data_IF_766114029149
#
_entry.id   IF_766114029149
#
_cell.length_a   1.000
_cell.length_b   1.000
_cell.length_c   1.000
_cell.angle_alpha   90.00
_cell.angle_beta   90.00
_cell.angle_gamma   90.00
#
_symmetry.space_group_name_H-M   'P 1'
#
loop_
_entity.id
_entity.type
_entity.pdbx_description
1 polymer ?
#
# COMPACT_ATOMS: atom_id res chain seq x y z
N UNK A 1 -23.42 9.35 13.17
CA UNK A 1 -24.02 8.05 12.50
C UNK A 1 -23.55 6.56 13.39
N UNK A 2 -24.36 5.72 13.43
CA UNK A 2 -24.15 4.59 14.31
C UNK A 2 -24.06 3.23 13.29
N UNK A 3 -23.64 2.21 13.35
CA UNK A 3 -23.13 1.11 11.99
C UNK A 3 -24.57 0.36 11.71
N UNK A 4 -25.70 0.57 12.85
CA UNK A 4 -27.04 0.35 11.92
C UNK A 4 -27.47 1.53 10.66
N UNK A 5 -27.19 2.64 11.12
CA UNK A 5 -27.50 3.84 10.56
C UNK A 5 -26.41 3.34 9.28
N UNK A 6 -25.07 3.23 9.23
CA UNK A 6 -24.12 3.11 8.31
C UNK A 6 -24.82 1.81 7.06
N UNK A 7 -24.89 1.16 7.79
CA UNK A 7 -25.70 -0.09 6.72
C UNK A 7 -26.89 0.28 5.89
N UNK A 8 -27.61 0.86 6.70
CA UNK A 8 -29.10 1.32 5.75
C UNK A 8 -29.01 2.05 5.25
N UNK A 9 -28.20 3.00 5.39
CA UNK A 9 -27.70 4.21 4.27
C UNK A 9 -27.29 2.94 2.89
N UNK A 10 -26.22 2.35 2.91
CA UNK A 10 -25.44 1.74 1.84
C UNK A 10 -26.72 0.58 1.20
N UNK A 11 -27.58 -0.19 2.16
CA UNK A 11 -28.94 -0.64 1.35
C UNK A 11 -29.65 -0.09 0.54
N UNK A 12 -30.04 1.46 0.99
CA UNK A 12 -30.90 2.33 0.73
C UNK A 12 -30.56 2.72 -0.66
N UNK A 13 -29.08 3.16 -0.72
CA UNK A 13 -28.71 4.18 -1.73
C UNK A 13 -28.38 2.58 -3.09
N UNK A 14 -28.50 1.50 -2.85
CA UNK A 14 -27.94 0.44 -3.80
C UNK A 14 -28.63 0.56 -4.85
N UNK A 15 -28.46 0.59 -6.26
CA UNK A 15 -28.94 0.12 -6.80
C UNK A 15 -29.67 -0.73 -7.70
N UNK A 16 -30.92 -0.64 -8.30
CA UNK A 16 -31.26 -1.94 -8.80
C UNK A 16 -30.61 -2.51 -10.04
N UNK A 17 -29.36 -3.73 -10.19
CA UNK A 17 -28.86 -4.45 -11.52
C UNK A 17 -27.18 -3.80 -11.16
N UNK A 18 -26.85 -4.78 -11.72
CA UNK A 18 -25.02 -4.67 -11.88
C UNK A 18 -24.66 -3.28 -12.04
N UNK A 19 -23.63 -3.33 -11.05
CA UNK A 19 -23.15 -1.54 -10.57
C UNK A 19 -21.87 -1.80 -10.36
N UNK A 20 -20.86 -1.68 -11.92
CA UNK A 20 -19.81 -2.31 -12.03
C UNK A 20 -18.96 -0.69 -11.16
N UNK A 21 -17.67 -1.07 -10.10
CA UNK A 21 -17.10 -0.16 -9.52
C UNK A 21 -17.82 0.19 -8.37
N UNK A 22 -19.23 0.07 -8.01
CA UNK A 22 -20.08 0.66 -7.08
C UNK A 22 -20.01 2.42 -7.58
N UNK A 23 -19.56 2.25 -8.71
CA UNK A 23 -20.02 3.75 -9.25
C UNK A 23 -21.49 4.54 -9.28
N UNK A 24 -22.62 4.10 -9.03
CA UNK A 24 -24.05 4.65 -8.68
C UNK A 24 -24.42 4.26 -7.48
N UNK A 25 -24.18 3.55 -6.91
CA UNK A 25 -23.70 3.50 -5.16
C UNK A 25 -22.73 4.41 -4.86
N UNK A 26 -21.40 4.77 -4.77
CA UNK A 26 -20.78 5.89 -4.91
C UNK A 26 -21.47 7.03 -5.03
N UNK A 27 -22.24 7.23 -6.24
CA UNK A 27 -22.84 8.74 -6.74
C UNK A 27 -23.80 8.93 -5.61
N UNK A 28 -25.22 7.98 -5.51
CA UNK A 28 -26.33 8.28 -4.31
C UNK A 28 -25.59 8.47 -3.06
N UNK A 29 -24.60 7.56 -2.51
CA UNK A 29 -23.96 7.86 -1.60
C UNK A 29 -23.52 8.92 -0.76
N UNK A 30 -22.58 10.01 -1.96
CA UNK A 30 -22.20 11.00 -1.95
C UNK A 30 -23.29 12.12 -2.13
N UNK A 31 -24.17 11.99 -2.62
CA UNK A 31 -25.51 13.06 -2.97
C UNK A 31 -25.93 13.33 -1.49
N UNK A 32 -26.27 11.53 -0.54
CA UNK A 32 -26.69 11.67 0.09
C UNK A 32 -26.13 12.06 1.49
N UNK A 33 -24.86 12.14 1.69
CA UNK A 33 -24.31 12.69 2.76
C UNK A 33 -23.86 13.79 2.71
N UNK A 34 -23.61 14.62 1.31
CA UNK A 34 -23.64 15.89 1.15
C UNK A 34 -25.11 17.06 1.36
N UNK A 35 -25.97 15.89 1.79
CA UNK A 35 -26.80 17.12 2.34
C UNK A 35 -27.08 16.66 3.52
N UNK A 36 -26.11 16.42 4.72
CA UNK A 36 -26.51 15.73 5.93
C UNK A 36 -25.31 17.05 6.49
N UNK A 37 -24.89 16.66 7.70
CA UNK A 37 -24.01 17.20 8.63
C UNK A 37 -22.34 16.65 8.31
N UNK A 38 -21.72 17.56 7.95
CA UNK A 38 -20.11 16.76 8.33
C UNK A 38 -19.80 15.96 8.80
N UNK A 39 -20.44 16.23 10.22
CA UNK A 39 -20.63 14.65 11.22
C UNK A 39 -20.47 13.39 10.76
N UNK A 40 -21.59 13.03 9.71
CA UNK A 40 -22.27 12.05 9.28
C UNK A 40 -21.35 11.76 8.08
N UNK A 41 -20.58 12.36 7.73
CA UNK A 41 -19.63 11.98 6.58
C UNK A 41 -18.49 11.47 7.32
N UNK A 42 -18.24 12.13 8.18
CA UNK A 42 -17.01 11.96 9.11
C UNK A 42 -17.21 10.22 9.43
N UNK A 43 -18.22 10.02 10.45
CA UNK A 43 -18.68 8.69 11.04
C UNK A 43 -18.97 7.44 10.09
N UNK A 44 -19.39 7.94 8.80
CA UNK A 44 -19.30 7.05 7.70
C UNK A 44 -18.40 6.61 7.20
N UNK A 45 -16.98 7.66 7.23
CA UNK A 45 -15.89 7.30 6.88
C UNK A 45 -15.38 6.36 8.21
N UNK A 46 -15.46 6.22 9.14
CA UNK A 46 -15.22 5.64 10.36
C UNK A 46 -15.80 4.27 10.26
N UNK A 47 -16.91 4.03 9.96
CA UNK A 47 -17.93 2.40 9.81
C UNK A 47 -17.41 1.67 8.69
N UNK A 48 -16.71 2.65 7.74
CA UNK A 48 -16.38 1.81 6.00
C UNK A 48 -14.83 1.43 6.65
N UNK A 49 -14.25 2.08 7.42
CA UNK A 49 -13.02 1.59 7.57
C UNK A 49 -13.30 0.54 8.80
N UNK A 50 -14.01 0.43 9.15
CA UNK A 50 -14.08 -0.74 10.33
C UNK A 50 -14.60 -2.16 9.74
N UNK A 51 -15.34 -1.66 8.78
CA UNK A 51 -16.30 -2.62 8.16
C UNK A 51 -14.67 -3.54 6.93
N UNK A 52 -14.10 -2.90 6.63
CA UNK A 52 -13.05 -2.80 5.61
C UNK A 52 -11.90 -3.62 6.14
N UNK A 53 -11.62 -2.86 7.79
CA UNK A 53 -10.82 -3.85 8.57
C UNK A 53 -10.85 -5.24 8.84
N UNK A 54 -12.02 -5.57 9.45
CA UNK A 54 -12.83 -7.08 9.94
C UNK A 54 -12.66 -7.80 8.91
N UNK A 55 -13.18 -7.82 7.22
CA UNK A 55 -13.02 -8.17 6.12
C UNK A 55 -11.34 -8.58 6.14
N UNK A 56 -10.58 -7.50 6.44
CA UNK A 56 -9.13 -8.15 6.25
C UNK A 56 -8.24 -9.09 7.04
N UNK A 57 -8.44 -8.77 8.46
CA UNK A 57 -8.76 -10.25 9.76
C UNK A 57 -9.28 -11.11 9.72
N UNK A 58 -10.43 -11.42 8.53
CA UNK A 58 -10.99 -12.57 8.38
C UNK A 58 -9.64 -14.09 7.69
N UNK A 59 -9.89 -15.00 7.82
CA UNK A 59 -8.69 -15.78 7.24
C UNK A 59 -9.23 -16.03 5.74
N UNK A 60 -9.44 -14.69 4.83
CA UNK A 60 -9.68 -14.81 3.68
C UNK A 60 -8.16 -15.13 2.93
N UNK A 61 -8.88 -16.05 1.77
CA UNK A 61 -7.71 -16.65 0.92
C UNK A 61 -6.56 -15.27 0.60
N UNK A 62 -5.24 -15.39 1.04
CA UNK A 62 -3.76 -14.46 -0.01
C UNK A 62 -3.69 -15.13 -1.10
N UNK A 63 -4.42 -15.17 -1.83
CA UNK A 63 -3.94 -15.83 -3.68
C UNK A 63 -4.56 -14.36 -4.38
N UNK A 64 -4.99 -12.95 -3.47
CA UNK A 64 -5.05 -11.84 -4.01
C UNK A 64 -3.63 -10.92 -3.67
N UNK A 65 -3.91 -9.62 -5.16
CA UNK A 65 -2.17 -9.36 -5.64
C UNK A 65 -2.60 -7.95 -4.73
N UNK A 66 -2.13 -6.77 -4.36
CA UNK A 66 -2.02 -5.65 -4.35
C UNK A 66 -3.43 -5.05 -4.01
N UNK A 67 -3.84 -4.38 -4.93
CA UNK A 67 -5.49 -3.49 -4.36
C UNK A 67 -6.49 -4.09 -5.24
N UNK A 68 -6.26 -5.08 -5.65
CA UNK A 68 -7.69 -6.40 -6.13
C UNK A 68 -8.31 -6.49 -4.53
N UNK A 69 -7.54 -6.76 -3.54
CA UNK A 69 -8.28 -7.21 -2.21
C UNK A 69 -8.69 -6.65 -1.64
N UNK A 70 -8.14 -4.85 -1.94
CA UNK A 70 -8.77 -3.69 -1.48
C UNK A 70 -10.19 -3.36 -1.78
N UNK A 71 -10.43 -3.62 -3.18
CA UNK A 71 -11.41 -3.30 -3.93
C UNK A 71 -12.54 -4.37 -4.03
N UNK A 72 -11.98 -5.47 -3.72
CA UNK A 72 -13.26 -6.66 -3.29
C UNK A 72 -13.48 -6.61 -1.62
N UNK A 73 -12.75 -6.22 -1.23
CA UNK A 73 -13.59 -5.65 0.54
C UNK A 73 -14.19 -4.42 0.46
N UNK A 74 -14.15 -3.46 -0.14
CA UNK A 74 -14.80 -2.21 -0.78
C UNK A 74 -16.00 -2.91 -1.49
N UNK A 75 -15.96 -4.53 -2.48
CA UNK A 75 -17.23 -4.74 -3.12
C UNK A 75 -18.36 -5.65 -2.30
N UNK A 76 -17.70 -6.45 -1.03
CA UNK A 76 -18.68 -7.14 0.03
C UNK A 76 -19.37 -5.77 0.90
N UNK A 77 -18.67 -4.51 1.33
CA UNK A 77 -19.06 -3.68 2.02
C UNK A 77 -20.04 -2.67 0.96
N UNK A 78 -19.94 -2.96 -0.18
CA UNK A 78 -20.66 -2.17 -1.31
C UNK A 78 -21.84 -2.98 -1.71
N UNK A 79 -21.74 -4.26 -1.43
CA UNK A 79 -22.92 -5.33 -1.49
C UNK A 79 -24.15 -5.48 -0.19
N UNK A 80 -23.67 -4.87 0.62
CA UNK A 80 -24.83 -4.39 1.80
C UNK A 80 -24.34 -5.31 2.88
N UNK A 81 -24.97 -5.41 4.16
CA UNK A 81 -24.68 -5.49 5.24
C UNK A 81 -25.28 -7.38 4.82
N UNK A 82 -25.85 -8.17 4.56
CA UNK A 82 -26.42 -9.42 4.54
C UNK A 82 -25.18 -10.16 3.91
N UNK A 83 -24.03 -9.52 2.49
CA UNK A 83 -23.11 -10.08 1.91
C UNK A 83 -21.78 -10.25 2.67
N UNK A 84 -21.71 -8.95 3.73
CA UNK A 84 -20.68 -8.14 4.90
C UNK A 84 -20.58 -9.21 5.79
N UNK A 85 -22.03 -10.07 6.61
CA UNK A 85 -21.59 -10.73 7.38
C UNK A 85 -21.46 -12.15 7.26
N UNK A 86 -22.35 -12.38 5.75
CA UNK A 86 -21.70 -13.83 5.07
C UNK A 86 -20.87 -14.25 5.07
N UNK A 87 -19.80 -13.40 4.24
CA UNK A 87 -18.30 -13.72 4.46
C UNK A 87 -17.89 -12.91 5.48
N UNK A 88 -17.90 -12.82 6.44
CA UNK A 88 -17.36 -12.91 7.72
C UNK A 88 -17.87 -14.19 8.54
N UNK A 89 -18.63 -15.01 8.76
CA UNK A 89 -19.04 -16.19 8.68
C UNK A 89 -18.52 -17.53 8.03
N UNK A 90 -18.34 -17.42 6.91
CA UNK A 90 -17.48 -18.28 6.18
C UNK A 90 -16.99 -17.19 4.66
N UNK A 91 -15.28 -17.22 4.90
CA UNK A 91 -14.58 -16.45 4.45
C UNK A 91 -13.56 -17.03 3.38
N UNK A 92 -14.14 -18.55 3.11
CA UNK A 92 -13.62 -19.10 1.79
C UNK A 92 -14.81 -18.70 0.80
N UNK A 93 -15.50 -17.68 0.52
CA UNK A 93 -16.27 -17.63 -0.23
C UNK A 93 -16.06 -16.06 -1.00
N UNK A 94 -15.03 -15.82 -0.28
CA UNK A 94 -14.42 -14.34 -0.94
C UNK A 94 -13.59 -14.74 -2.13
N UNK A 95 -13.35 -15.75 -2.09
CA UNK A 95 -12.75 -16.60 -3.58
C UNK A 95 -13.86 -16.27 -4.96
N UNK A 96 -14.87 -16.58 -4.74
CA UNK A 96 -16.23 -16.61 -5.70
C UNK A 96 -16.67 -15.73 -6.17
N UNK A 97 -16.05 -13.81 -5.68
CA UNK A 97 -16.55 -12.75 -5.78
C UNK A 97 -15.49 -12.42 -7.23
N UNK A 98 -14.88 -12.79 -7.80
CA UNK A 98 -13.86 -12.90 -8.83
C UNK A 98 -13.98 -11.32 -9.52
N UNK A 99 -15.36 -11.06 -9.93
CA UNK A 99 -15.26 -10.52 -11.10
C UNK A 99 -16.35 -8.37 -10.66
N UNK A 100 -16.62 -8.74 -9.25
CA UNK A 100 -16.30 -7.14 -8.29
C UNK A 100 -15.52 -6.77 -7.57
N UNK A 101 -15.69 -5.56 -8.11
CA UNK A 101 -14.68 -4.69 -7.66
C UNK A 101 -15.08 -3.51 -7.18
N UNK A 102 -15.65 -2.29 -6.39
CA UNK A 102 -15.87 -1.63 -5.93
C UNK A 102 -15.00 -0.23 -5.07
N UNK A 103 -14.09 0.51 -5.75
CA UNK A 103 -13.29 1.59 -5.92
C UNK A 103 -13.38 2.43 -5.73
N UNK A 104 -14.65 3.13 -6.34
CA UNK A 104 -15.80 4.23 -6.21
C UNK A 104 -16.64 4.24 -4.54
N UNK A 105 -16.44 3.31 -3.78
CA UNK A 105 -17.24 3.37 -2.64
C UNK A 105 -16.03 3.83 -1.54
N UNK A 106 -14.50 3.83 -2.01
CA UNK A 106 -13.88 4.18 -0.90
C UNK A 106 -13.25 6.07 -0.71
N UNK A 107 -13.83 6.28 -2.33
CA UNK A 107 -13.86 7.78 -2.32
C UNK A 107 -15.16 8.54 -1.79
N UNK A 108 -16.22 7.49 -1.60
CA UNK A 108 -17.39 8.69 -1.59
C UNK A 108 -17.44 9.75 0.36
N UNK A 109 -16.50 9.05 0.90
CA UNK A 109 -16.09 10.07 1.90
C UNK A 109 -15.42 11.28 1.70
N UNK A 110 -14.55 11.45 0.92
CA UNK A 110 -13.79 12.07 0.27
C UNK A 110 -14.70 13.18 -0.35
N UNK A 111 -14.70 12.89 -1.19
CA UNK A 111 -15.88 13.55 -2.27
C UNK A 111 -17.00 13.94 -1.45
N UNK A 112 -17.99 13.25 -0.36
CA UNK A 112 -19.33 14.01 -0.05
C UNK A 112 -18.38 14.91 1.08
N UNK A 113 -17.14 15.13 1.85
CA UNK A 113 -16.91 16.23 2.52
C UNK A 113 -16.10 17.37 1.19
N UNK A 114 -15.93 16.99 0.19
CA UNK A 114 -15.23 18.04 -0.51
C UNK A 114 -16.80 18.90 -1.21
N UNK A 115 -17.63 18.12 -1.43
CA UNK A 115 -18.78 18.71 -2.04
C UNK A 115 -19.39 19.82 -0.92
N UNK A 116 -19.03 19.31 0.61
CA UNK A 116 -20.08 20.19 2.10
C UNK A 116 -18.70 21.18 2.12
N UNK A 117 -17.82 21.03 1.81
CA UNK A 117 -16.94 22.20 2.36
C UNK A 117 -15.99 22.95 1.49
N UNK A 118 -15.89 22.43 0.23
CA UNK A 118 -15.44 23.15 -0.61
C UNK A 118 -14.23 22.96 -0.58
N UNK A 119 -13.17 22.08 0.33
CA UNK A 119 -12.18 21.82 0.64
C UNK A 119 -11.53 20.14 0.70
N UNK A 120 -10.65 19.68 0.25
CA UNK A 120 -10.03 18.58 0.55
C UNK A 120 -10.12 18.07 1.77
N UNK A 121 -10.45 16.68 2.23
CA UNK A 121 -10.24 16.39 3.78
C UNK A 121 -8.98 15.53 3.51
N UNK A 122 -8.12 16.57 4.82
CA UNK A 122 -6.99 15.81 5.67
C UNK A 122 -7.35 14.38 6.20
N UNK A 123 -7.41 13.51 5.82
CA UNK A 123 -7.98 12.65 7.03
C UNK A 123 -6.97 11.86 7.70
N UNK A 124 -7.05 11.81 9.29
CA UNK A 124 -6.54 11.25 10.17
C UNK A 124 -7.13 10.49 10.79
N UNK A 125 -7.41 9.04 10.41
CA UNK A 125 -8.37 8.14 10.55
C UNK A 125 -7.53 7.56 11.91
N UNK A 126 -8.40 6.81 13.06
CA UNK A 126 -8.51 5.69 13.80
C UNK A 126 -8.11 4.34 13.08
N UNK A 127 -8.98 4.02 12.17
CA UNK A 127 -8.20 2.75 10.90
C UNK A 127 -8.18 3.58 9.48
N UNK A 128 -7.06 3.15 8.87
CA UNK A 128 -6.91 3.33 7.64
C UNK A 128 -7.39 2.20 6.90
N UNK A 129 -8.27 2.29 5.57
CA UNK A 129 -8.79 1.45 4.76
C UNK A 129 -7.46 0.68 3.97
N UNK A 130 -6.20 1.19 4.30
CA UNK A 130 -4.65 0.33 3.51
C UNK A 130 -4.57 -0.48 4.93
N UNK A 131 -5.37 -0.83 5.98
CA UNK A 131 -4.56 -1.65 6.90
C UNK A 131 -5.14 -2.88 6.96
N UNK A 132 -3.82 -3.51 6.04
CA UNK A 132 -3.91 -5.08 6.15
C UNK A 132 -3.34 -5.42 7.49
N UNK A 133 -4.20 -6.53 7.73
CA UNK A 133 -3.54 -7.72 8.76
C UNK A 133 -2.64 -8.71 8.45
N UNK A 134 -1.04 -8.09 8.34
CA UNK A 134 -0.53 -9.66 8.36
C UNK A 134 -0.60 -10.07 9.67
N UNK A 135 -0.55 -11.62 9.82
CA UNK A 135 0.31 -12.14 10.92
C UNK A 135 1.17 -11.93 10.67
N UNK A 136 1.95 -11.46 11.53
CA UNK A 136 3.39 -11.25 12.11
C UNK A 136 3.98 -12.47 12.07
N UNK A 137 5.06 -12.11 11.04
CA UNK A 137 5.92 -13.37 11.02
C UNK A 137 6.53 -13.60 12.28
N UNK A 138 7.49 -14.14 12.49
CA UNK A 138 8.01 -14.20 13.70
C UNK A 138 9.20 -13.35 13.56
N UNK A 139 9.16 -12.41 14.82
CA UNK A 139 10.48 -11.03 14.69
C UNK A 139 11.91 -11.75 13.92
N UNK A 140 11.75 -10.85 13.34
CA UNK A 140 13.47 -10.88 13.38
C UNK A 140 14.28 -10.31 14.01
N UNK A 141 14.75 -10.54 15.08
CA UNK A 141 15.27 -10.46 15.95
C UNK A 141 15.75 -8.82 16.09
N UNK A 142 16.33 -7.91 17.17
CA UNK A 142 16.84 -6.63 17.65
C UNK A 142 17.96 -6.91 15.98
N UNK A 143 19.08 -7.73 16.42
CA UNK A 143 19.87 -7.85 15.49
C UNK A 143 20.07 -8.94 14.03
N UNK A 144 18.92 -9.10 13.85
CA UNK A 144 18.79 -9.96 12.34
C UNK A 144 20.16 -9.22 11.68
N UNK A 145 20.66 -10.32 11.06
CA UNK A 145 21.44 -10.72 10.10
C UNK A 145 20.46 -10.30 8.87
N UNK A 146 21.35 -10.05 7.41
CA UNK A 146 20.76 -10.48 6.05
C UNK A 146 20.79 -11.30 6.50
N UNK A 147 21.17 -12.74 6.43
CA UNK A 147 20.53 -14.10 6.64
C UNK A 147 19.27 -14.02 7.09
N UNK A 148 19.24 -13.97 8.44
CA UNK A 148 17.94 -14.31 9.14
C UNK A 148 16.84 -13.64 8.36
N UNK A 149 17.20 -12.73 7.97
CA UNK A 149 15.87 -11.46 6.99
C UNK A 149 16.14 -12.14 6.08
N UNK A 150 16.64 -12.85 5.15
CA UNK A 150 16.27 -13.65 3.97
C UNK A 150 15.53 -14.87 4.40
N UNK A 151 16.16 -15.21 5.01
CA UNK A 151 15.61 -16.38 5.48
C UNK A 151 14.00 -16.34 6.21
N UNK A 152 13.44 -15.47 6.80
CA UNK A 152 12.19 -14.89 7.02
C UNK A 152 11.51 -14.36 6.11
N UNK A 153 11.79 -13.91 5.22
CA UNK A 153 11.43 -13.36 3.89
C UNK A 153 11.13 -14.89 2.88
N UNK A 154 12.04 -15.76 2.75
CA UNK A 154 11.49 -17.05 1.92
C UNK A 154 10.32 -17.59 2.62
N UNK A 155 10.36 -17.65 3.73
CA UNK A 155 9.32 -18.57 4.82
C UNK A 155 7.96 -17.27 5.01
N UNK A 156 8.25 -16.15 4.53
CA UNK A 156 6.87 -15.17 4.17
C UNK A 156 6.04 -15.22 2.86
N UNK A 157 6.97 -15.43 1.80
CA UNK A 157 6.47 -16.21 0.55
C UNK A 157 6.42 -17.21 -0.21
N UNK A 158 6.59 -18.45 1.15
CA UNK A 158 6.60 -19.63 0.49
C UNK A 158 4.78 -19.45 0.17
N UNK A 159 4.61 -20.34 -1.07
CA UNK A 159 3.84 -20.58 -1.63
C UNK A 159 2.89 -19.66 -2.60
N UNK A 160 3.80 -18.50 -2.61
CA UNK A 160 3.11 -17.37 -3.38
C UNK A 160 3.50 -17.24 -5.02
N UNK A 161 4.28 -18.61 -4.96
CA UNK A 161 4.81 -19.11 -6.05
C UNK A 161 5.19 -17.75 -7.23
N UNK A 162 6.28 -17.37 -6.64
CA UNK A 162 7.46 -16.74 -6.95
C UNK A 162 8.09 -17.17 -8.15
N UNK A 163 8.78 -16.07 -9.49
CA UNK A 163 9.52 -16.57 -10.07
C UNK A 163 10.73 -16.81 -10.01
N UNK A 164 11.42 -17.41 -10.39
CA UNK A 164 12.79 -18.08 -10.10
C UNK A 164 13.78 -17.00 -10.14
N UNK A 165 14.81 -16.94 -8.95
CA UNK A 165 15.45 -16.22 -8.69
C UNK A 165 16.45 -15.44 -9.83
N UNK A 166 16.86 -14.27 -9.91
CA UNK A 166 17.16 -14.06 -10.65
C UNK A 166 19.02 -14.32 -10.93
N UNK A 167 19.59 -14.14 -12.17
CA UNK A 167 20.74 -14.84 -12.23
C UNK A 167 21.68 -13.93 -11.76
N UNK A 168 22.94 -13.75 -11.18
CA UNK A 168 24.58 -13.02 -11.18
C UNK A 168 24.31 -11.68 -12.74
N UNK A 169 24.21 -12.44 -13.82
CA UNK A 169 23.86 -11.27 -14.85
C UNK A 169 22.97 -10.60 -15.14
N UNK A 170 22.29 -10.94 -14.96
CA UNK A 170 21.11 -10.16 -14.62
C UNK A 170 21.25 -9.13 -13.74
N UNK A 171 21.29 -9.02 -12.80
CA UNK A 171 21.93 -8.23 -11.73
C UNK A 171 23.19 -7.57 -12.10
N UNK A 172 23.92 -8.15 -12.88
CA UNK A 172 25.19 -7.10 -12.91
C UNK A 172 24.54 -5.64 -14.47
N UNK A 173 24.16 -6.68 -15.41
CA UNK A 173 23.45 -5.85 -16.28
C UNK A 173 23.05 -4.63 -15.89
N UNK A 174 21.65 -4.81 -14.45
CA UNK A 174 20.69 -4.06 -14.34
C UNK A 174 22.02 -2.73 -13.10
N UNK A 175 22.91 -3.43 -12.48
CA UNK A 175 23.96 -2.24 -11.73
C UNK A 175 24.81 -1.43 -12.90
N UNK A 176 25.20 -1.93 -14.04
CA UNK A 176 25.92 -1.19 -15.54
C UNK A 176 24.57 -0.20 -15.69
N UNK A 177 23.39 -0.66 -15.94
CA UNK A 177 22.14 0.58 -16.61
C UNK A 177 22.11 1.30 -15.57
N UNK A 178 22.22 1.44 -13.80
CA UNK A 178 21.87 2.53 -12.89
C UNK A 178 22.80 3.05 -12.74
N UNK A 179 24.55 2.38 -13.07
CA UNK A 179 25.46 3.20 -12.72
C UNK A 179 26.10 2.96 -10.85
N UNK A 180 25.43 2.22 -10.65
CA UNK A 180 26.02 2.28 -8.86
C UNK A 180 25.65 0.21 -8.90
N UNK A 181 26.25 -0.12 -8.00
CA UNK A 181 26.13 -1.17 -7.01
C UNK A 181 24.90 -1.68 -6.54
N UNK A 182 24.17 -2.49 -6.61
CA UNK A 182 22.85 -2.60 -6.11
C UNK A 182 22.93 -3.19 -4.48
N UNK A 183 22.48 -2.78 -3.39
CA UNK A 183 22.23 -3.10 -2.38
C UNK A 183 22.36 -4.34 -1.77
N UNK A 184 23.44 -4.58 -1.13
CA UNK A 184 24.03 -6.45 -1.19
C UNK A 184 23.00 -6.99 -0.40
N UNK A 185 21.78 -6.34 0.67
CA UNK A 185 20.77 -7.22 0.86
C UNK A 185 19.78 -7.21 -0.34
N UNK A 186 19.49 -6.00 -1.04
CA UNK A 186 18.84 -6.28 -2.40
C UNK A 186 19.05 -7.53 -3.24
N UNK A 187 20.17 -6.84 -3.67
CA UNK A 187 21.31 -8.46 -4.76
C UNK A 187 21.20 -9.68 -4.22
N UNK A 188 20.69 -10.08 -2.70
CA UNK A 188 20.57 -11.47 -2.33
C UNK A 188 19.39 -11.78 -2.57
N UNK A 189 18.02 -10.88 -2.00
CA UNK A 189 16.85 -10.98 -2.05
C UNK A 189 16.55 -11.23 -3.56
N UNK A 190 17.06 -10.53 -4.67
CA UNK A 190 17.00 -10.71 -6.15
C UNK A 190 17.53 -12.45 -6.73
N UNK A 191 18.73 -13.19 -6.12
CA UNK A 191 19.46 -13.79 -5.94
C UNK A 191 19.01 -15.35 -5.04
N UNK A 192 17.96 -14.70 -4.23
CA UNK A 192 17.92 -15.82 -3.31
C UNK A 192 16.67 -16.29 -2.99
N UNK A 193 15.27 -15.52 -2.85
CA UNK A 193 14.16 -15.44 -3.08
C UNK A 193 13.36 -15.66 -4.03
N UNK A 194 13.80 -14.63 -4.94
CA UNK A 194 13.20 -14.74 -6.32
C UNK A 194 13.32 -13.42 -7.10
N UNK A 195 12.97 -13.36 -8.25
CA UNK A 195 13.29 -12.63 -9.60
C UNK A 195 11.64 -11.16 -9.25
N UNK A 196 11.53 -10.74 -8.03
CA UNK A 196 10.13 -10.16 -7.84
C UNK A 196 9.21 -10.89 -7.05
N UNK A 197 7.86 -10.13 -6.94
CA UNK A 197 7.21 -10.22 -5.82
C UNK A 197 6.94 -10.81 -4.36
N UNK A 198 8.26 -10.54 -3.59
CA UNK A 198 8.41 -9.76 -2.24
C UNK A 198 8.30 -8.76 -2.06
N UNK A 199 7.76 -8.47 -0.67
CA UNK A 199 7.47 -6.72 -0.02
C UNK A 199 6.56 -6.72 0.47
N UNK A 200 5.89 -6.34 1.00
CA UNK A 200 4.68 -5.46 1.62
C UNK A 200 3.56 -5.42 0.66
N UNK A 201 3.93 -5.10 -0.59
CA UNK A 201 3.41 -5.15 -1.90
C UNK A 201 4.61 -5.79 -3.02
N UNK A 202 4.35 -6.42 -4.22
CA UNK A 202 4.73 -7.11 -5.01
C UNK A 202 6.12 -6.11 -5.28
N UNK A 203 7.63 -6.78 -4.68
CA UNK A 203 8.40 -5.73 -5.58
C UNK A 203 8.42 -6.21 -6.95
N UNK A 204 9.43 -5.13 -8.05
CA UNK A 204 9.19 -5.68 -8.97
C UNK A 204 10.03 -6.74 -9.94
N UNK A 205 9.67 -7.66 -10.91
CA UNK A 205 10.72 -8.43 -10.88
C UNK A 205 12.21 -7.59 -11.76
N UNK A 206 13.45 -8.23 -11.70
CA UNK A 206 14.58 -7.65 -12.35
C UNK A 206 14.36 -7.29 -13.66
N UNK A 207 13.84 -8.79 -14.05
CA UNK A 207 14.00 -9.17 -15.90
C UNK A 207 12.51 -9.73 -16.42
N UNK A 208 11.90 -10.08 -17.63
CA UNK A 208 10.58 -9.85 -17.52
C UNK A 208 10.15 -11.51 -16.98
N UNK A 209 8.65 -11.08 -16.24
CA UNK A 209 8.21 -12.85 -16.34
C UNK A 209 6.87 -12.80 -17.29
N UNK A 210 6.38 -13.73 -16.16
CA UNK A 210 4.85 -14.14 -17.18
C UNK A 210 3.95 -13.06 -16.42
N UNK A 211 4.34 -13.00 -15.48
CA UNK A 211 2.95 -11.77 -14.73
C UNK A 211 3.80 -10.94 -13.72
N UNK A 212 3.44 -9.30 -14.34
CA UNK A 212 3.85 -8.30 -13.78
C UNK A 212 3.45 -7.73 -12.25
N UNK A 213 4.60 -7.39 -11.79
CA UNK A 213 3.86 -7.00 -10.03
C UNK A 213 3.87 -5.86 -9.80
N UNK A 214 3.46 -4.64 -11.17
CA UNK A 214 3.43 -3.23 -10.85
C UNK A 214 2.83 -3.04 -12.46
N UNK A 215 2.97 -1.39 -12.72
CA UNK A 215 2.49 -0.97 -13.64
C UNK A 215 3.78 -0.99 -14.78
N UNK A 216 4.83 -1.27 -14.70
CA UNK A 216 5.97 -1.65 -15.64
C UNK A 216 5.89 -3.17 -15.37
N UNK A 217 6.79 -3.61 -16.55
CA UNK A 217 7.39 -5.49 -17.26
C UNK A 217 7.85 -5.53 -15.94
N UNK A 218 9.01 -4.31 -15.71
CA UNK A 218 10.42 -5.19 -14.90
C UNK A 218 10.66 -3.98 -14.32
N UNK A 219 11.93 -4.11 -13.59
CA UNK A 219 12.37 -2.55 -12.82
C UNK A 219 13.43 -1.85 -13.80
N UNK A 220 13.76 -3.06 -15.04
CA UNK A 220 14.57 -2.27 -15.69
C UNK A 220 14.09 -0.85 -16.71
N UNK A 221 12.62 -1.12 -16.97
CA UNK A 221 11.71 -0.64 -17.66
C UNK A 221 11.56 0.90 -16.81
N UNK A 222 11.07 0.09 -15.85
CA UNK A 222 10.57 1.71 -14.43
C UNK A 222 11.63 2.24 -14.41
N UNK A 223 12.75 1.96 -13.96
CA UNK A 223 13.99 2.39 -13.87
C UNK A 223 14.40 3.20 -15.42
N UNK A 224 14.20 3.50 -16.36
CA UNK A 224 14.32 3.95 -17.56
C UNK A 224 13.55 4.85 -17.54
N UNK A 225 11.74 4.77 -17.20
CA UNK A 225 11.08 5.64 -17.93
C UNK A 225 11.33 6.54 -16.69
N UNK A 226 11.61 6.51 -15.50
CA UNK A 226 11.68 7.65 -14.34
C UNK A 226 12.98 8.31 -14.35
N UNK A 227 13.92 7.73 -15.35
CA UNK A 227 15.55 8.12 -15.39
C UNK A 227 15.00 9.74 -16.02
N UNK A 228 13.80 9.59 -17.45
CA UNK A 228 13.51 9.96 -18.50
C UNK A 228 13.41 11.95 -17.45
N UNK A 229 14.08 12.82 -18.29
CA UNK A 229 13.75 14.15 -17.70
C UNK A 229 12.43 14.47 -18.04
N UNK A 230 11.92 14.84 -16.67
CA UNK A 230 10.46 15.28 -16.87
C UNK A 230 9.96 16.45 -17.52
N UNK A 231 8.71 16.11 -18.26
CA UNK A 231 8.28 16.78 -18.96
C UNK A 231 7.31 18.04 -18.65
N UNK A 232 7.30 17.99 -17.74
CA UNK A 232 6.99 19.31 -16.60
C UNK A 232 8.47 20.18 -15.72
N UNK A 233 8.56 21.24 -16.24
CA UNK A 233 10.29 21.98 -16.06
C UNK A 233 9.71 22.22 -14.46
N UNK A 234 8.92 21.89 -13.29
CA UNK A 234 8.39 21.89 -11.88
C UNK A 234 8.62 20.57 -11.34
N UNK A 235 8.82 19.43 -11.92
CA UNK A 235 8.58 18.40 -11.54
C UNK A 235 10.15 17.47 -11.66
N UNK A 236 10.67 17.13 -10.52
CA UNK A 236 11.87 17.20 -9.87
C UNK A 236 12.39 15.51 -10.80
N UNK A 237 13.35 15.49 -11.51
CA UNK A 237 13.93 14.36 -12.26
C UNK A 237 14.34 13.55 -10.86
N UNK A 238 13.77 12.21 -11.23
CA UNK A 238 14.52 11.05 -10.27
C UNK A 238 16.16 11.16 -10.29
N UNK A 239 16.57 11.74 -8.64
CA UNK A 239 18.25 11.24 -9.06
C UNK A 239 18.72 10.07 -9.78
N UNK A 240 19.80 10.42 -10.04
CA UNK A 240 20.41 8.77 -10.93
C UNK A 240 21.00 7.97 -9.52
N UNK A 241 20.57 6.68 -9.75
CA UNK A 241 21.28 5.63 -8.71
C UNK A 241 19.91 5.44 -7.70
N UNK A 242 18.93 6.35 -7.88
CA UNK A 242 17.92 5.91 -7.11
C UNK A 242 16.58 4.86 -8.09
N UNK A 243 15.96 3.89 -7.53
CA UNK A 243 15.95 3.20 -8.63
C UNK A 243 13.96 2.78 -8.13
N UNK A 244 13.15 2.41 -9.00
CA UNK A 244 12.22 2.30 -8.55
C UNK A 244 11.95 0.83 -7.94
N UNK A 245 11.60 0.37 -6.90
CA UNK A 245 11.32 -1.37 -6.64
C UNK A 245 9.85 -1.67 -6.67
N UNK A 246 9.22 -0.67 -5.98
CA UNK A 246 7.94 -1.62 -5.43
C UNK A 246 6.70 -0.41 -5.65
N UNK A 247 5.94 -0.70 -6.81
CA UNK A 247 4.63 -0.10 -6.57
C UNK A 247 3.77 -0.43 -6.14
N UNK A 248 2.86 0.63 -5.49
CA UNK A 248 2.42 0.92 -4.19
C UNK A 248 0.68 1.44 -4.82
N UNK A 249 0.63 1.71 -6.16
CA UNK A 249 -1.13 1.62 -6.54
C UNK A 249 -0.69 3.17 -6.06
N UNK A 250 -2.56 3.94 -6.46
CA UNK A 250 -2.47 5.55 -6.58
C UNK A 250 -1.10 6.18 -6.87
N UNK A 251 -0.35 6.04 -7.64
CA UNK A 251 0.99 6.93 -8.04
C UNK A 251 1.69 7.12 -6.48
N UNK A 252 1.74 6.36 -6.46
CA UNK A 252 3.40 5.93 -5.09
C UNK A 252 3.91 4.88 -5.45
N UNK A 253 4.95 5.37 -5.24
CA UNK A 253 6.36 4.33 -5.40
C UNK A 253 7.18 4.35 -4.34
N UNK A 254 7.68 3.03 -3.49
CA UNK A 254 8.96 3.08 -2.88
C UNK A 254 9.96 2.87 -3.90
N UNK A 255 11.08 3.48 -3.37
CA UNK A 255 12.29 4.07 -4.39
C UNK A 255 13.46 3.59 -2.96
N UNK A 256 14.72 3.01 -4.22
CA UNK A 256 15.84 2.25 -2.88
C UNK A 256 17.29 3.04 -3.91
N UNK A 257 18.10 4.06 -3.18
CA UNK A 257 18.79 4.21 -3.61
C UNK A 257 19.70 3.74 -3.53
N UNK A 258 20.65 3.27 -4.51
CA UNK A 258 21.91 2.35 -4.98
C UNK A 258 23.01 3.17 -4.26
N UNK A 259 22.99 4.51 -4.02
CA UNK A 259 24.29 5.31 -3.70
C UNK A 259 24.78 5.09 -2.34
N UNK A 260 23.65 4.70 -1.83
CA UNK A 260 24.14 4.20 -0.21
C UNK A 260 24.08 2.61 -0.17
N UNK A 261 25.14 2.57 0.71
CA UNK A 261 25.40 0.65 0.66
C UNK A 261 24.04 -0.12 1.70
N UNK A 262 23.75 0.50 2.61
CA UNK A 262 22.53 0.08 2.97
C UNK A 262 21.36 -0.03 2.47
N UNK A 263 21.13 0.80 1.24
CA UNK A 263 19.95 0.99 -0.14
C UNK A 263 19.05 1.90 1.14
N UNK A 264 19.34 2.93 1.26
CA UNK A 264 18.10 3.84 2.37
C UNK A 264 16.71 4.14 1.38
N UNK A 265 15.35 3.96 1.75
CA UNK A 265 14.05 4.03 0.59
C UNK A 265 13.89 5.85 1.20
N UNK A 266 13.12 5.17 -0.34
CA UNK A 266 12.96 6.75 -1.04
C UNK A 266 11.36 6.20 -1.39
N UNK A 267 11.13 7.66 -1.08
CA UNK A 267 9.12 7.48 -0.94
C UNK A 267 8.83 8.74 -1.92
N UNK A 268 8.45 8.32 -3.02
CA UNK A 268 7.63 9.24 -4.08
C UNK A 268 5.98 8.57 -3.83
N UNK A 269 5.53 9.98 -3.45
CA UNK A 269 3.49 10.00 -3.69
C UNK A 269 3.61 11.67 -4.30
N UNK A 270 2.76 11.42 -5.15
CA UNK A 270 2.49 12.59 -5.80
C UNK A 270 1.07 13.57 -5.11
N UNK A 271 0.71 12.66 -3.64
CA UNK A 271 -0.36 13.55 -2.73
C UNK A 271 0.42 14.47 -1.57
N UNK A 272 1.61 14.18 -1.50
CA UNK A 272 2.24 15.13 -0.24
C UNK A 272 2.86 16.33 -1.31
N UNK A 273 3.14 16.95 0.20
CA UNK A 273 4.08 17.72 -0.17
C UNK A 273 5.41 18.07 -0.58
N UNK A 274 6.32 17.11 -0.92
CA UNK A 274 7.44 16.73 -2.00
C UNK A 274 7.34 15.35 -2.40
N UNK A 275 6.86 15.29 -3.62
CA UNK A 275 6.90 14.16 -4.52
C UNK A 275 7.62 13.08 -4.27
N UNK A 276 8.74 13.62 -4.76
CA UNK A 276 10.36 12.47 -4.32
C UNK A 276 10.80 12.97 -3.17
N UNK A 277 11.03 12.06 -2.35
CA UNK A 277 12.02 12.40 -0.89
C UNK A 277 12.79 11.05 -0.31
N UNK A 278 13.55 11.14 0.22
CA UNK A 278 14.66 10.08 1.05
C UNK A 278 13.94 10.18 1.96
N UNK A 279 13.81 9.21 2.72
CA UNK A 279 13.15 8.29 3.96
C UNK A 279 13.85 7.81 5.31
N UNK A 280 13.78 8.26 6.63
CA UNK A 280 14.62 7.54 7.90
C UNK A 280 14.77 6.09 7.81
N UNK A 281 14.09 5.50 7.09
CA UNK A 281 14.63 3.79 6.52
C UNK A 281 15.30 3.10 6.06
N UNK A 282 16.04 2.70 6.26
CA UNK A 282 17.06 1.32 5.37
C UNK A 282 16.77 0.10 4.69
N UNK A 283 17.02 -0.18 3.51
CA UNK A 283 16.10 -1.24 3.21
C UNK A 283 16.07 -2.62 4.36
N UNK A 284 17.11 -2.76 5.38
CA UNK A 284 17.04 -3.61 6.23
C UNK A 284 15.27 -3.17 7.42
N UNK A 285 15.59 -2.23 7.75
CA UNK A 285 14.16 -1.68 8.41
C UNK A 285 13.22 -2.15 7.67
N UNK A 286 13.12 -1.45 6.33
CA UNK A 286 11.99 -1.26 5.46
C UNK A 286 11.33 -2.72 5.75
N UNK A 287 12.21 -3.63 4.91
CA UNK A 287 11.86 -5.31 5.39
C UNK A 287 11.21 -5.80 6.76
N UNK A 288 12.39 -6.08 7.41
CA UNK A 288 11.96 -6.10 8.68
C UNK A 288 11.04 -5.44 9.34
N UNK A 289 10.49 -4.08 9.13
CA UNK A 289 9.06 -3.65 9.41
C UNK A 289 7.98 -4.06 9.07
N UNK A 290 8.12 -4.67 7.28
CA UNK A 290 6.88 -5.47 6.59
C UNK A 290 6.76 -7.16 7.47
N UNK A 291 7.96 -7.54 7.88
CA UNK A 291 7.72 -8.76 8.17
C UNK A 291 7.17 -8.78 9.99
N UNK A 292 7.63 -7.40 10.42
CA UNK A 292 7.06 -7.58 11.78
C UNK A 292 5.36 -6.55 11.62
N UNK A 293 5.32 -6.32 10.33
CA UNK A 293 4.40 -5.10 9.78
C UNK A 293 3.62 -3.68 10.69
N UNK A 294 5.06 -3.37 11.41
CA UNK A 294 4.87 -1.73 11.84
C UNK A 294 5.14 -1.01 10.64
N UNK A 295 5.81 -1.35 9.26
CA UNK A 295 5.39 -0.50 7.66
C UNK A 295 3.96 -2.06 7.01
N UNK A 296 3.35 -0.27 7.17
CA UNK A 296 2.05 -0.71 6.43
C UNK A 296 1.60 -0.20 5.19
N UNK A 297 0.37 -0.77 4.42
CA UNK A 297 0.25 0.06 2.73
C UNK A 297 -0.20 1.49 3.42
N UNK A 298 0.30 2.27 2.38
CA UNK A 298 -0.55 3.70 2.58
C UNK A 298 1.15 4.77 2.87
N UNK A 299 1.23 6.07 3.15
CA UNK A 299 2.02 7.05 2.92
C UNK A 299 2.87 6.83 4.19
N UNK A 300 4.40 7.23 3.59
CA UNK A 300 5.67 7.29 4.49
C UNK A 300 5.74 8.87 5.08
N UNK A 301 4.91 9.45 4.87
CA UNK A 301 5.08 10.82 5.23
C UNK A 301 5.74 11.39 6.70
N UNK A 302 5.23 10.50 7.33
CA UNK A 302 6.19 10.48 9.05
C UNK A 302 7.55 10.16 8.65
N UNK A 303 7.92 9.34 7.97
CA UNK A 303 9.58 9.40 7.69
C UNK A 303 10.39 10.05 6.81
N UNK A 304 9.59 10.61 6.12
CA UNK A 304 9.90 11.58 5.13
C UNK A 304 11.06 12.66 5.34
N UNK A 305 12.02 12.62 4.87
CA UNK A 305 13.44 13.70 5.37
C UNK A 305 12.99 14.71 4.14
N UNK A 306 11.80 15.67 4.55
CA UNK A 306 11.80 16.43 3.84
C UNK A 306 13.09 17.86 3.58
N UNK A 307 12.96 18.30 2.31
CA UNK A 307 14.17 19.09 1.76
C UNK A 307 14.18 20.51 2.80
N UNK A 308 15.27 21.54 2.88
CA UNK A 308 14.75 22.51 3.88
C UNK A 308 14.40 23.20 2.63
N UNK A 309 13.10 24.15 3.77
CA UNK A 309 12.50 25.28 3.33
C UNK A 309 10.65 24.57 2.71
N UNK A 310 10.36 22.99 2.56
CA UNK A 310 9.57 22.40 2.49
C UNK A 310 8.14 23.03 3.53
N UNK A 311 6.80 23.73 3.18
CA UNK A 311 6.04 24.25 4.24
C UNK A 311 5.49 23.60 5.25
N UNK A 312 5.38 22.11 4.65
CA UNK A 312 5.00 20.56 5.42
C UNK A 312 6.02 20.87 6.31
N UNK A 313 7.35 20.97 6.53
CA UNK A 313 8.26 20.07 6.76
C UNK A 313 8.24 19.73 8.53
N UNK A 314 8.01 18.25 9.03
CA UNK A 314 7.84 17.97 10.37
C UNK A 314 9.23 17.45 10.80
N UNK A 315 9.60 17.05 11.89
CA UNK A 315 10.35 16.46 12.41
C UNK A 315 10.02 15.03 11.86
N UNK A 316 11.07 14.14 10.93
CA UNK A 316 10.87 13.01 10.23
C UNK A 316 10.99 11.94 11.97
N UNK A 317 10.34 11.03 11.76
CA UNK A 317 10.91 9.77 12.87
C UNK A 317 11.52 8.86 12.90
N UNK A 318 12.55 8.54 13.80
CA UNK A 318 13.24 7.68 13.40
C UNK A 318 12.66 6.09 13.15
N UNK A 319 12.87 5.34 12.59
CA UNK A 319 11.97 3.62 12.15
C UNK A 319 11.59 2.87 13.76
N UNK A 320 12.27 2.79 15.03
CA UNK A 320 11.91 2.66 15.99
C UNK A 320 11.10 3.54 16.33
N UNK A 321 10.74 4.97 16.48
CA UNK A 321 9.83 5.81 16.66
C UNK A 321 8.34 5.68 16.02
N UNK A 322 8.38 5.29 14.75
CA UNK A 322 7.44 5.13 13.84
C UNK A 322 6.84 3.99 14.26
N UNK A 323 7.94 2.48 14.40
CA UNK A 323 7.23 1.29 15.28
C UNK A 323 6.74 1.11 16.35
N UNK A 324 7.09 2.17 17.37
CA UNK A 324 6.37 2.26 18.44
C UNK A 324 4.85 3.01 18.29
N UNK A 325 4.80 3.96 17.56
CA UNK A 325 3.65 4.44 16.95
C UNK A 325 2.98 3.44 16.21
N UNK A 326 3.40 2.87 15.47
CA UNK A 326 2.22 1.80 14.67
C UNK A 326 1.75 0.92 15.57
N UNK A 327 2.78 -0.35 16.26
CA UNK A 327 2.31 -1.09 17.51
C UNK A 327 1.70 -0.50 18.51
N UNK A 328 1.35 0.85 18.89
CA UNK A 328 0.13 0.99 19.92
C UNK A 328 -1.15 1.37 19.65
N UNK A 329 -1.13 1.76 17.68
CA UNK A 329 -1.91 2.03 17.18
C UNK A 329 -2.85 0.17 16.82
N UNK A 330 -2.36 -0.84 17.09
CA UNK A 330 -2.89 -1.81 16.68
C UNK A 330 -2.86 -2.65 18.32
N UNK A 331 -2.78 -2.10 19.32
CA UNK A 331 -3.11 -2.35 20.60
C UNK A 331 -4.59 -2.00 20.78
N UNK A 332 -5.58 -3.25 21.08
CA UNK A 332 -6.46 -2.49 21.73
C UNK A 332 -6.74 -1.34 22.67
N UNK A 333 -7.07 0.05 22.97
CA UNK A 333 -7.11 0.53 24.10
C UNK A 333 -7.53 -0.12 25.11
N UNK A 334 -7.73 -0.39 26.54
CA UNK A 334 -8.49 -0.58 27.64
C UNK A 334 -9.83 -0.87 27.35
#
# INVERSE_FOLDING_TARGET
>A
MDATTFWSLIDRCRPSGRDRGARRLAQALIDRLSEGPVEDTVAFAEHLSEAMARLGRAPLRHDLEGDDFLYRRAAVVAAGRAEYERILADPARFADSKDDTAQCLLLVPDRAYQQLTGRDWRRGHHYSYEQYHYEAGLPAGPDASDDDLIAAIRQRVAGRGLPPPASAADIAEFEHRVGHPMPALLRRLYLEVGNGGFGIWSCLSLTPVDAWFGDFEDLAEAYRIFSLPADDPWDESVPKGVVPLMDRGCCMWTMVDFRTPEGRIWDWDANDCCTLTSTTLTLADWLKGWLEGWIIPGPYSELRLHPAGCPDAGPAMSPEQYRERKVRICEPGP
#
